data_IF_180610107564
#
_entry.id   IF_180610107564
#
_cell.length_a   1.000
_cell.length_b   1.000
_cell.length_c   1.000
_cell.angle_alpha   90.00
_cell.angle_beta   90.00
_cell.angle_gamma   90.00
#
_symmetry.space_group_name_H-M   'P 1'
#
loop_
_entity.id
_entity.type
_entity.pdbx_description
1 polymer ?
#
# COMPACT_ATOMS: atom_id res chain seq x y z
N UNK A 1 -0.40 -17.00 19.13
CA UNK A 1 -1.17 -16.83 18.01
C UNK A 1 -2.54 -18.27 17.78
N UNK A 2 -3.47 -18.05 18.31
CA UNK A 2 -4.56 -19.30 18.21
C UNK A 2 -5.01 -18.66 16.41
N UNK A 3 -3.94 -19.87 15.47
CA UNK A 3 -4.52 -19.79 14.23
C UNK A 3 -5.97 -20.82 14.56
N UNK A 4 -6.70 -20.47 14.39
CA UNK A 4 -7.77 -21.39 14.41
C UNK A 4 -7.75 -21.79 12.41
N UNK A 5 -7.58 -23.56 12.87
CA UNK A 5 -7.15 -24.26 11.73
C UNK A 5 -8.27 -24.34 10.34
N UNK A 6 -8.77 -23.14 10.04
CA UNK A 6 -9.16 -22.74 8.78
C UNK A 6 -8.45 -22.70 7.32
N UNK A 7 -8.31 -23.71 6.42
CA UNK A 7 -7.69 -24.03 5.44
C UNK A 7 -6.75 -22.56 4.30
N UNK A 8 -5.84 -22.63 5.06
CA UNK A 8 -5.17 -21.50 3.85
C UNK A 8 -6.15 -21.19 2.71
N UNK A 9 -7.10 -20.39 1.83
CA UNK A 9 -7.65 -20.73 0.37
C UNK A 9 -6.63 -20.71 -0.47
N UNK A 10 -5.85 -21.19 -0.91
CA UNK A 10 -4.97 -20.94 -2.20
C UNK A 10 -5.92 -20.84 -3.39
N UNK A 11 -5.56 -19.61 -4.36
CA UNK A 11 -6.36 -18.84 -4.93
C UNK A 11 -6.20 -19.90 -6.20
N UNK A 12 -7.52 -20.17 -6.81
CA UNK A 12 -7.43 -20.90 -8.14
C UNK A 12 -7.20 -20.17 -9.51
N UNK A 13 -6.65 -21.29 -10.10
CA UNK A 13 -5.51 -21.26 -11.08
C UNK A 13 -6.05 -20.57 -12.41
N UNK A 14 -7.01 -20.10 -12.51
CA UNK A 14 -8.21 -19.94 -13.94
C UNK A 14 -7.67 -18.36 -14.17
N UNK A 15 -7.00 -17.27 -13.74
CA UNK A 15 -6.60 -15.90 -13.79
C UNK A 15 -5.60 -15.42 -14.67
N UNK A 16 -4.72 -16.15 -15.15
CA UNK A 16 -3.20 -15.38 -15.11
C UNK A 16 -3.37 -16.09 -17.25
N UNK A 17 -4.17 -15.39 -17.86
CA UNK A 17 -3.88 -15.34 -19.16
C UNK A 17 -4.32 -13.85 -19.56
N UNK A 18 -3.43 -13.12 -19.93
CA UNK A 18 -4.01 -11.89 -21.46
C UNK A 18 -2.79 -11.15 -21.39
N UNK A 19 -2.09 -11.13 -22.94
CA UNK A 19 -0.56 -10.72 -23.03
C UNK A 19 -0.38 -8.94 -23.42
N UNK A 20 0.57 -8.60 -23.42
CA UNK A 20 1.43 -7.47 -23.99
C UNK A 20 0.67 -6.42 -25.40
N UNK A 21 0.82 -5.12 -24.82
CA UNK A 21 0.60 -4.35 -25.83
C UNK A 21 1.65 -2.96 -25.78
N UNK A 22 2.68 -3.05 -26.58
CA UNK A 22 3.60 -1.70 -26.43
C UNK A 22 3.08 -0.73 -27.63
N UNK A 23 3.30 0.52 -27.78
CA UNK A 23 2.98 1.67 -27.71
C UNK A 23 4.15 2.64 -27.91
N UNK A 24 4.54 3.27 -28.33
CA UNK A 24 6.20 4.27 -28.15
C UNK A 24 4.87 5.86 -28.35
N UNK A 25 5.25 7.03 -27.10
CA UNK A 25 4.76 7.62 -27.31
C UNK A 25 5.66 9.17 -27.14
N UNK A 26 6.41 9.63 -27.63
CA UNK A 26 7.47 10.26 -26.92
C UNK A 26 6.68 12.04 -26.56
N UNK A 27 6.75 12.48 -25.65
CA UNK A 27 6.73 14.10 -26.13
C UNK A 27 7.73 15.10 -25.12
N UNK A 28 8.09 15.46 -25.50
CA UNK A 28 8.77 16.45 -24.72
C UNK A 28 8.32 17.54 -24.02
N UNK A 29 8.71 17.51 -22.91
CA UNK A 29 8.29 18.78 -21.48
C UNK A 29 8.72 19.68 -21.60
N UNK A 30 8.21 21.30 -21.96
CA UNK A 30 8.92 22.68 -21.79
C UNK A 30 8.33 22.62 -20.63
N UNK A 31 9.13 23.60 -19.39
CA UNK A 31 8.69 23.90 -18.56
C UNK A 31 8.46 25.61 -18.45
N UNK A 32 7.22 25.86 -17.65
CA UNK A 32 7.39 27.32 -17.31
C UNK A 32 7.47 27.49 -16.10
N UNK A 33 8.17 28.89 -15.58
CA UNK A 33 8.81 29.58 -14.40
C UNK A 33 7.59 29.33 -13.05
N UNK A 34 8.32 30.08 -11.71
CA UNK A 34 7.62 30.18 -10.80
C UNK A 34 6.58 30.98 -10.45
N UNK A 35 5.49 30.36 -9.48
CA UNK A 35 4.78 30.98 -9.16
C UNK A 35 4.20 30.63 -7.68
N UNK A 36 4.56 31.48 -6.52
CA UNK A 36 3.99 31.56 -5.09
C UNK A 36 3.44 30.61 -4.70
N UNK A 37 2.99 29.87 -3.37
CA UNK A 37 2.01 29.25 -3.33
C UNK A 37 1.03 29.76 -1.31
N UNK A 38 -0.24 29.77 -2.00
CA UNK A 38 -0.96 29.81 -0.80
C UNK A 38 -1.39 28.43 -0.37
N UNK A 39 -1.62 28.34 1.17
CA UNK A 39 -2.54 27.35 1.82
C UNK A 39 -3.05 26.10 1.43
N UNK A 40 -2.38 24.77 1.65
CA UNK A 40 -2.66 23.22 1.53
C UNK A 40 -4.45 23.42 2.23
N UNK A 41 -5.88 22.92 1.00
CA UNK A 41 -6.83 22.80 1.39
C UNK A 41 -6.73 21.19 1.31
N UNK A 42 -8.08 20.78 1.47
CA UNK A 42 -8.01 19.16 1.48
C UNK A 42 -8.55 18.81 0.17
N UNK A 43 -8.44 17.54 0.26
CA UNK A 43 -7.99 16.75 -1.15
C UNK A 43 -9.64 17.02 -2.31
N UNK A 44 -9.19 17.22 -3.24
CA UNK A 44 -10.08 17.14 -4.94
C UNK A 44 -10.53 15.84 -5.12
N UNK A 45 -11.43 14.80 -4.74
CA UNK A 45 -11.87 14.13 -5.82
C UNK A 45 -12.18 14.00 -7.26
N UNK A 46 -11.57 13.98 -8.04
CA UNK A 46 -11.87 13.99 -9.23
C UNK A 46 -13.16 13.13 -9.16
N UNK A 47 -14.66 14.04 -9.47
CA UNK A 47 -15.56 13.07 -9.59
C UNK A 47 -16.16 13.74 -11.49
N UNK A 48 -16.13 12.85 -11.87
CA UNK A 48 -16.74 12.57 -13.15
C UNK A 48 -17.97 12.53 -13.13
N UNK A 49 -19.03 13.00 -12.23
CA UNK A 49 -20.27 13.70 -12.48
C UNK A 49 -20.78 14.86 -12.02
N UNK A 50 -21.44 15.32 -12.88
CA UNK A 50 -22.58 16.64 -12.42
C UNK A 50 -24.09 16.11 -11.64
N UNK A 51 -24.34 16.81 -10.50
CA UNK A 51 -25.64 16.48 -9.74
C UNK A 51 -25.37 16.36 -8.48
N UNK A 52 -26.10 16.82 -7.30
CA UNK A 52 -25.56 16.84 -6.15
C UNK A 52 -26.61 15.84 -5.87
N UNK A 53 -26.91 15.94 -4.03
CA UNK A 53 -27.96 15.13 -3.41
C UNK A 53 -27.72 13.58 -3.17
N UNK A 54 -26.89 13.33 -1.23
CA UNK A 54 -26.89 12.92 -0.48
C UNK A 54 -25.65 11.77 -1.02
N UNK A 55 -24.60 11.70 -0.38
CA UNK A 55 -22.92 10.90 -1.03
C UNK A 55 -23.50 9.70 -0.31
N UNK A 56 -23.89 8.65 -0.98
CA UNK A 56 -24.01 7.15 -1.05
C UNK A 56 -22.49 6.78 -0.83
N UNK A 57 -21.92 6.24 -0.38
CA UNK A 57 -20.32 6.13 -0.29
C UNK A 57 -20.71 4.33 -1.13
N UNK A 58 -20.76 4.09 -2.42
CA UNK A 58 -20.80 2.96 -2.97
C UNK A 58 -19.34 2.82 -3.72
N UNK A 59 -18.97 3.43 -3.31
CA UNK A 59 -17.30 3.02 -4.24
C UNK A 59 -16.39 3.02 -4.08
N UNK A 60 -15.94 1.74 -4.45
CA UNK A 60 -14.49 1.36 -4.01
C UNK A 60 -13.25 2.30 -3.98
N UNK A 61 -12.84 2.80 -3.07
CA UNK A 61 -10.91 3.30 -3.11
C UNK A 61 -10.52 2.13 -2.87
N UNK A 62 -9.14 2.83 -3.18
CA UNK A 62 -7.61 2.69 -3.28
C UNK A 62 -7.02 3.38 -3.16
N UNK A 63 -6.08 3.20 -1.47
CA UNK A 63 -5.20 4.06 -0.92
C UNK A 63 -4.00 3.06 -1.27
N UNK A 64 -3.28 4.26 -2.02
CA UNK A 64 -1.58 3.86 -1.51
C UNK A 64 -0.80 3.38 -0.71
N UNK A 65 -0.58 3.03 0.29
CA UNK A 65 -0.01 2.75 1.46
C UNK A 65 1.48 3.13 1.07
N UNK A 66 2.03 2.69 0.06
CA UNK A 66 3.64 3.14 -0.24
C UNK A 66 3.75 2.84 -1.98
N UNK A 67 4.97 3.58 -2.20
CA UNK A 67 5.37 3.47 -3.71
C UNK A 67 6.42 3.56 -4.23
N UNK A 68 7.18 3.33 -2.93
CA UNK A 68 8.57 3.05 -3.52
C UNK A 68 9.36 1.56 -3.68
N UNK A 69 10.49 1.65 -3.61
CA UNK A 69 11.04 0.44 -4.18
C UNK A 69 11.05 -0.67 -2.90
N UNK A 70 12.08 -1.97 -3.15
CA UNK A 70 11.87 -2.77 -2.32
C UNK A 70 12.85 -2.20 -0.96
N UNK A 71 13.54 -1.29 -1.09
CA UNK A 71 14.20 -0.65 0.19
C UNK A 71 13.95 0.72 0.54
N UNK A 72 12.75 1.29 -0.45
CA UNK A 72 11.94 2.65 -0.01
C UNK A 72 13.04 3.75 -0.29
N UNK A 73 12.47 5.23 0.02
CA UNK A 73 12.79 6.07 -0.32
C UNK A 73 13.15 7.25 0.76
N UNK A 74 13.98 7.46 1.59
CA UNK A 74 15.49 7.39 1.35
C UNK A 74 15.92 6.38 1.34
N UNK A 75 17.10 6.50 0.75
CA UNK A 75 18.19 5.03 1.45
C UNK A 75 19.12 5.70 2.13
N UNK A 76 19.95 5.00 2.69
CA UNK A 76 20.50 4.93 3.99
C UNK A 76 22.12 5.56 3.51
N UNK A 77 22.33 4.44 2.49
CA UNK A 77 23.31 4.69 1.84
C UNK A 77 23.62 6.32 0.62
N UNK A 78 22.79 6.42 0.50
CA UNK A 78 22.38 8.05 -0.60
C UNK A 78 22.87 9.04 0.70
N UNK A 79 22.54 8.92 1.88
CA UNK A 79 22.26 9.65 2.97
C UNK A 79 23.78 9.95 3.29
N UNK A 80 24.11 9.00 3.80
CA UNK A 80 25.51 8.73 4.22
C UNK A 80 26.82 8.80 3.23
N UNK A 81 26.42 9.29 1.89
CA UNK A 81 27.73 9.25 1.11
C UNK A 81 28.65 10.17 1.23
N UNK A 82 29.52 10.62 1.64
CA UNK A 82 30.35 11.58 1.89
C UNK A 82 30.79 12.23 0.49
N UNK A 83 30.68 11.47 -0.58
CA UNK A 83 31.54 11.95 -2.21
C UNK A 83 30.22 12.47 -3.70
N UNK A 84 29.00 12.32 -2.72
CA UNK A 84 27.81 12.12 -3.65
C UNK A 84 26.67 12.41 -3.02
N UNK A 85 25.45 13.78 -2.60
CA UNK A 85 24.30 13.84 -2.72
C UNK A 85 23.23 13.79 -3.34
N UNK A 86 22.75 12.54 -3.28
CA UNK A 86 21.22 12.60 -4.06
C UNK A 86 20.18 12.79 -4.30
N UNK A 87 19.99 14.25 -4.40
CA UNK A 87 19.04 15.17 -4.58
C UNK A 87 17.78 14.30 -3.96
N UNK A 88 17.20 13.43 -4.45
CA UNK A 88 15.90 13.09 -4.18
C UNK A 88 15.65 11.81 -3.03
N UNK A 89 17.05 11.41 -2.04
CA UNK A 89 17.10 10.57 -1.26
C UNK A 89 16.93 12.28 0.22
N UNK A 90 18.05 13.14 -0.43
CA UNK A 90 17.90 14.50 0.82
C UNK A 90 16.44 15.14 0.73
N UNK A 91 15.86 15.28 -0.15
CA UNK A 91 14.45 15.95 0.04
C UNK A 91 13.41 15.00 0.45
N UNK A 92 13.37 13.50 -0.13
CA UNK A 92 12.37 12.76 0.90
C UNK A 92 12.84 12.44 2.24
N UNK A 93 14.10 12.73 3.05
CA UNK A 93 14.57 12.22 4.28
C UNK A 93 13.60 13.94 5.35
N UNK A 94 12.89 14.85 4.46
CA UNK A 94 12.28 15.63 4.93
C UNK A 94 10.83 15.73 5.26
N UNK A 95 10.68 15.88 6.70
CA UNK A 95 9.09 15.74 7.07
C UNK A 95 8.26 15.77 5.82
N UNK A 96 7.12 15.11 5.54
CA UNK A 96 5.72 15.55 4.62
C UNK A 96 6.67 15.38 2.92
N UNK A 97 7.86 15.58 2.79
CA UNK A 97 8.25 15.54 1.64
C UNK A 97 7.88 14.27 0.73
N UNK A 98 7.11 14.70 -0.62
CA UNK A 98 6.68 13.40 -1.60
C UNK A 98 7.49 12.60 -1.67
N UNK A 99 8.59 12.76 -2.39
CA UNK A 99 9.83 11.86 -2.42
C UNK A 99 9.69 10.26 -1.40
N UNK A 100 9.61 10.68 -0.14
CA UNK A 100 9.63 9.83 0.88
C UNK A 100 8.38 9.01 0.81
N UNK A 101 8.75 7.31 0.12
CA UNK A 101 8.14 6.44 -0.50
C UNK A 101 8.64 5.05 0.29
N UNK A 102 7.36 4.85 0.94
CA UNK A 102 7.72 3.38 1.93
C UNK A 102 7.32 2.25 0.42
N UNK A 103 7.64 0.58 0.92
CA UNK A 103 7.43 -0.59 0.35
C UNK A 103 6.32 0.21 -0.32
N UNK A 104 6.18 -1.02 -1.91
CA UNK A 104 4.38 -0.87 -2.63
C UNK A 104 4.06 -1.49 -1.48
N UNK A 105 2.64 -0.85 -1.36
CA UNK A 105 1.38 -1.83 -1.01
C UNK A 105 0.32 -0.75 -1.43
N UNK A 106 -1.06 -1.42 -1.25
CA UNK A 106 -2.14 -0.58 -1.49
C UNK A 106 -3.31 -1.33 -0.37
N UNK A 107 -4.23 -0.37 -0.28
CA UNK A 107 -5.65 -0.56 0.38
C UNK A 107 -6.14 -0.55 -0.19
N UNK A 108 -7.50 -1.68 -0.34
CA UNK A 108 -8.76 -1.56 -0.95
C UNK A 108 -9.69 -1.40 0.13
N UNK A 109 -10.88 -0.22 -0.19
CA UNK A 109 -11.69 0.07 0.67
C UNK A 109 -12.63 -0.22 0.00
N UNK A 110 -13.58 -1.67 0.12
CA UNK A 110 -14.60 -1.86 -0.75
C UNK A 110 -16.13 -1.87 -0.23
N UNK A 111 -17.06 -0.69 -0.10
CA UNK A 111 -18.41 -0.91 0.15
C UNK A 111 -19.00 -2.13 0.04
N UNK A 112 -19.46 -2.41 0.80
CA UNK A 112 -20.72 -3.21 0.59
C UNK A 112 -22.13 -3.19 1.97
N UNK A 113 -23.50 -4.27 1.70
CA UNK A 113 -24.16 -4.10 2.76
C UNK A 113 -24.02 -3.91 4.23
N UNK A 114 -22.69 -4.65 4.47
CA UNK A 114 -22.85 -4.59 5.68
C UNK A 114 -21.13 -3.89 6.63
N UNK A 115 -21.16 -2.85 5.41
CA UNK A 115 -19.90 -1.78 5.78
C UNK A 115 -19.16 -1.84 4.90
N UNK A 116 -17.86 -1.40 5.24
CA UNK A 116 -16.44 -1.63 4.52
C UNK A 116 -15.52 -2.40 4.56
N UNK A 117 -15.25 -3.33 3.48
CA UNK A 117 -14.46 -4.27 3.51
C UNK A 117 -12.55 -3.49 3.02
N UNK A 118 -11.93 -3.60 4.15
CA UNK A 118 -10.68 -3.38 3.90
C UNK A 118 -9.56 -4.65 3.95
N UNK A 119 -9.20 -4.39 2.49
CA UNK A 119 -8.00 -5.34 2.21
C UNK A 119 -6.77 -5.01 1.82
N UNK A 120 -5.76 -5.59 2.50
CA UNK A 120 -4.82 -4.97 2.73
C UNK A 120 -3.99 -5.50 1.45
N UNK A 121 -2.81 -5.32 0.14
CA UNK A 121 -2.24 -6.06 -0.89
C UNK A 121 -0.58 -5.79 -0.08
N UNK A 122 0.21 -6.51 0.11
CA UNK A 122 1.51 -6.77 0.56
C UNK A 122 1.76 -5.96 2.04
N UNK A 123 2.00 -6.61 3.22
CA UNK A 123 2.46 -5.91 4.28
C UNK A 123 4.39 -6.20 4.74
N UNK A 124 4.80 -4.96 3.64
CA UNK A 124 6.26 -4.90 3.71
C UNK A 124 7.00 -4.78 4.91
N UNK A 125 8.16 -4.11 4.75
CA UNK A 125 9.12 -3.91 5.97
C UNK A 125 8.40 -2.48 6.40
N UNK A 126 7.63 -1.47 5.56
CA UNK A 126 7.34 -0.22 6.01
C UNK A 126 5.80 0.01 6.46
N UNK A 127 5.16 -1.58 6.70
CA UNK A 127 3.29 -1.38 6.81
C UNK A 127 3.53 -1.19 7.75
N UNK A 128 3.91 -1.03 9.57
CA UNK A 128 3.55 -0.44 10.23
C UNK A 128 3.41 1.35 10.59
N UNK A 129 4.58 2.09 10.13
CA UNK A 129 4.68 3.60 9.40
C UNK A 129 3.63 3.64 8.46
N UNK A 130 3.21 3.09 7.40
CA UNK A 130 1.91 3.07 6.63
C UNK A 130 0.53 3.11 7.38
N UNK A 131 -0.03 2.23 8.25
CA UNK A 131 -0.84 2.30 8.64
C UNK A 131 -0.89 2.90 10.06
N UNK A 132 -0.02 3.45 10.53
CA UNK A 132 -0.17 4.28 11.74
C UNK A 132 -0.46 5.53 11.00
N UNK A 133 -0.19 5.95 9.65
CA UNK A 133 -0.67 7.08 8.88
C UNK A 133 -1.77 7.14 8.43
N UNK A 134 -2.50 6.21 8.02
CA UNK A 134 -3.58 5.91 7.02
C UNK A 134 -4.86 5.33 7.72
N UNK A 135 -4.71 4.37 8.98
CA UNK A 135 -5.75 3.53 9.93
C UNK A 135 -6.60 4.72 10.39
N UNK A 136 -5.74 5.20 10.85
CA UNK A 136 -6.50 6.66 12.06
C UNK A 136 -7.03 7.48 11.43
N UNK A 137 -6.25 7.67 9.96
CA UNK A 137 -7.18 8.72 9.02
C UNK A 137 -8.03 8.73 8.51
N UNK A 138 -8.76 7.40 7.85
CA UNK A 138 -9.67 6.73 7.87
C UNK A 138 -10.22 6.24 8.18
N UNK A 139 -10.23 5.98 9.69
CA UNK A 139 -11.22 5.13 10.77
C UNK A 139 -10.95 4.20 10.53
N UNK A 140 -10.08 3.23 10.04
CA UNK A 140 -9.92 1.85 9.85
C UNK A 140 -9.49 0.98 11.07
N UNK A 141 -10.43 0.17 11.42
CA UNK A 141 -10.06 -0.78 12.72
C UNK A 141 -9.87 -2.12 12.42
N UNK A 142 -10.55 -2.68 11.57
CA UNK A 142 -10.18 -4.04 11.30
C UNK A 142 -9.55 -4.06 9.93
N UNK A 143 -9.17 -5.36 9.38
CA UNK A 143 -8.80 -5.71 8.17
C UNK A 143 -9.23 -7.04 7.80
N UNK A 144 -9.84 -7.24 6.84
CA UNK A 144 -10.81 -7.94 5.84
C UNK A 144 -10.10 -9.12 5.80
N UNK A 145 -8.55 -8.70 4.84
CA UNK A 145 -7.82 -9.88 4.29
C UNK A 145 -6.38 -8.95 4.16
N UNK A 146 -5.92 -9.72 3.56
CA UNK A 146 -3.86 -9.58 3.42
C UNK A 146 -4.31 -10.37 2.40
N UNK A 147 -3.33 -9.82 1.11
CA UNK A 147 -2.93 -10.59 0.06
C UNK A 147 -1.56 -10.27 -0.19
N UNK A 148 -0.62 -11.27 -0.19
CA UNK A 148 0.63 -11.15 -0.78
C UNK A 148 1.10 -11.72 -1.87
N UNK A 149 1.75 -10.68 -2.77
CA UNK A 149 2.17 -10.57 -3.62
C UNK A 149 2.92 -11.78 -4.18
N UNK A 150 4.31 -11.72 -3.36
CA UNK A 150 5.43 -12.69 -3.82
C UNK A 150 5.98 -12.90 -2.51
N UNK A 151 7.19 -13.69 -1.92
CA UNK A 151 7.74 -13.62 -0.80
C UNK A 151 9.06 -12.81 -0.58
N UNK A 152 9.05 -11.78 -1.08
CA UNK A 152 10.48 -11.05 -0.88
C UNK A 152 10.25 -10.13 0.17
N UNK A 153 11.02 -9.77 1.12
CA UNK A 153 10.41 -8.77 2.26
C UNK A 153 10.31 -7.83 1.63
N UNK A 154 10.05 -6.71 1.07
CA UNK A 154 9.46 -5.95 0.78
C UNK A 154 7.95 -6.39 0.61
N UNK A 155 7.39 -7.03 0.54
CA UNK A 155 6.01 -7.53 0.20
C UNK A 155 5.53 -8.05 1.46
N UNK A 156 6.66 -8.51 2.51
CA UNK A 156 6.33 -9.54 3.46
C UNK A 156 7.30 -9.10 4.84
N UNK A 157 7.60 -8.08 4.76
CA UNK A 157 8.97 -7.87 6.30
C UNK A 157 7.88 -7.14 7.22
N UNK A 158 6.74 -6.91 6.97
CA UNK A 158 5.60 -6.35 7.84
C UNK A 158 4.70 -6.97 8.79
N UNK A 159 4.78 -8.62 8.32
CA UNK A 159 3.68 -9.48 8.77
C UNK A 159 3.40 -9.40 10.08
N UNK A 160 4.23 -9.24 11.06
CA UNK A 160 4.68 -9.17 12.32
C UNK A 160 3.98 -8.35 12.84
N UNK A 161 3.92 -6.90 12.32
CA UNK A 161 3.27 -5.80 12.93
C UNK A 161 1.79 -6.15 12.80
N UNK A 162 1.21 -7.13 12.12
CA UNK A 162 -0.80 -7.48 12.07
C UNK A 162 -1.07 -8.20 13.46
N UNK A 163 0.37 -8.62 14.42
CA UNK A 163 0.23 -8.96 15.68
C UNK A 163 -0.77 -8.08 16.43
N UNK A 164 -0.69 -6.73 16.19
CA UNK A 164 -1.03 -6.03 17.28
C UNK A 164 -2.77 -5.71 16.55
N UNK A 165 -3.38 -5.84 15.45
CA UNK A 165 -4.52 -6.15 15.10
C UNK A 165 -5.07 -7.97 15.51
N UNK A 166 -4.10 -8.62 15.56
CA UNK A 166 -5.03 -10.19 16.45
C UNK A 166 -4.84 -10.01 17.89
N UNK A 167 -3.83 -9.64 18.42
CA UNK A 167 -3.76 -9.60 19.80
C UNK A 167 -5.11 -7.94 20.70
N UNK A 168 -5.47 -7.02 20.09
CA UNK A 168 -6.38 -6.23 20.05
C UNK A 168 -7.53 -5.43 19.47
N UNK A 169 -7.50 -6.58 18.81
CA UNK A 169 -8.53 -5.75 17.37
C UNK A 169 -9.70 -6.88 17.12
N UNK A 170 -9.12 -7.74 16.35
CA UNK A 170 -9.83 -9.14 15.74
C UNK A 170 -9.14 -10.42 16.38
N UNK A 171 -10.06 -11.42 16.05
CA UNK A 171 -9.26 -12.75 16.87
C UNK A 171 -8.44 -13.71 15.48
N UNK A 172 -8.24 -13.05 14.17
CA UNK A 172 -7.32 -13.92 13.21
C UNK A 172 -7.66 -12.86 12.27
N UNK A 173 -6.57 -12.79 11.11
CA UNK A 173 -6.84 -11.97 9.85
C UNK A 173 -6.42 -13.35 9.07
N UNK A 174 -7.26 -13.15 7.71
CA UNK A 174 -6.74 -14.12 6.61
C UNK A 174 -5.79 -13.66 5.72
N UNK A 175 -5.10 -14.68 5.59
CA UNK A 175 -3.82 -14.27 4.74
C UNK A 175 -3.85 -14.97 3.12
N UNK A 176 -3.65 -14.53 1.84
CA UNK A 176 -3.93 -15.09 0.60
C UNK A 176 -2.41 -15.09 0.26
N UNK A 177 -2.23 -15.99 0.14
CA UNK A 177 -0.52 -15.98 -1.28
C UNK A 177 -0.68 -17.32 -2.02
N UNK A 178 0.19 -17.14 -3.17
CA UNK A 178 0.13 -18.36 -3.78
C UNK A 178 0.80 -19.23 -3.13
N UNK A 179 0.67 -20.67 -3.89
CA UNK A 179 1.35 -21.62 -3.02
C UNK A 179 3.24 -21.69 -2.80
N UNK A 180 3.67 -21.21 -4.00
CA UNK A 180 4.88 -21.04 -4.45
C UNK A 180 5.81 -20.19 -3.46
N UNK A 181 5.28 -18.79 -3.12
CA UNK A 181 5.85 -18.21 -2.34
C UNK A 181 5.49 -18.29 -0.71
N UNK A 182 4.35 -19.19 -0.50
CA UNK A 182 4.24 -19.54 0.89
C UNK A 182 5.17 -20.94 1.13
N UNK A 183 5.47 -21.91 0.13
CA UNK A 183 6.69 -23.33 0.68
C UNK A 183 8.25 -22.50 0.24
N UNK A 184 8.35 -21.19 0.23
CA UNK A 184 9.86 -19.99 0.43
C UNK A 184 10.00 -19.57 1.24
N UNK A 185 8.87 -19.33 1.84
CA UNK A 185 9.07 -18.32 3.35
C UNK A 185 7.94 -18.98 4.35
N UNK A 186 8.73 -19.82 5.07
CA UNK A 186 8.15 -20.48 6.72
C UNK A 186 7.65 -19.07 7.23
N UNK A 187 8.23 -17.54 7.49
CA UNK A 187 7.58 -16.26 8.00
C UNK A 187 5.74 -16.58 7.57
N UNK A 188 5.57 -17.17 6.70
CA UNK A 188 4.33 -17.13 6.10
C UNK A 188 3.40 -18.31 7.33
N UNK A 189 4.02 -19.29 7.88
CA UNK A 189 3.47 -20.25 8.42
C UNK A 189 3.25 -20.25 10.02
N UNK A 190 2.95 -19.06 10.54
CA UNK A 190 2.58 -18.65 11.49
C UNK A 190 1.50 -18.36 12.20
#
# INVERSE_FOLDING_TARGET
>A
MVVTSNPIRLLPSSLASLAHHHSPFSRRWRRPSSISLPAVSPIHSISANGGGGGAEIDQTEIVFMGTGTSEGVPRVSCLTNPLSKCSVCSKAARPGDKNRRLNTSILIRHPNPSGTHNILIDAGKFFYHSALQWFPALGIRTLDAVIITHSHADAIGGLDDLRDWTNNVQPSIPIYVAKRDFEVSPALAF
#
